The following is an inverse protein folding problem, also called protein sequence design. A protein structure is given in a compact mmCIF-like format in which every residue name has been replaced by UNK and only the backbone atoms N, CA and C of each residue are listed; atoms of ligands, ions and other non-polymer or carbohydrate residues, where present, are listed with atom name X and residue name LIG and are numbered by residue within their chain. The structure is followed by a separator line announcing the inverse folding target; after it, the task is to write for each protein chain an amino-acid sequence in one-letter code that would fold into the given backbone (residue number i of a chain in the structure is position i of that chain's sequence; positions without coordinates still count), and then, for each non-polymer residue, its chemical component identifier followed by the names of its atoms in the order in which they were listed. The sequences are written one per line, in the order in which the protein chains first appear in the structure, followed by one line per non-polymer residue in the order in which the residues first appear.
data_IF_354854418100
#
_entry.id   IF_354854418100
#
_cell.length_a   1.000
_cell.length_b   1.000
_cell.length_c   1.000
_cell.angle_alpha   90.00
_cell.angle_beta   90.00
_cell.angle_gamma   90.00
#
_symmetry.space_group_name_H-M   'P 1'
#
loop_
_entity.id
_entity.type
_entity.pdbx_description
1 polymer ?
#
# COMPACT_ATOMS: atom_id res chain seq x y z
N UNK A 1 -55.27 -45.24 -31.56
CA UNK A 1 -55.26 -43.45 -31.59
C UNK A 1 -53.84 -42.78 -30.59
N UNK A 2 -53.44 -42.59 -32.34
CA UNK A 2 -51.85 -42.13 -31.58
C UNK A 2 -52.17 -40.71 -30.89
N UNK A 3 -51.44 -41.03 -29.53
CA UNK A 3 -51.68 -39.39 -28.91
C UNK A 3 -50.27 -39.06 -29.40
N UNK A 4 -50.71 -37.60 -30.03
CA UNK A 4 -49.67 -36.53 -30.29
C UNK A 4 -48.91 -35.63 -29.16
N UNK A 5 -47.99 -36.87 -28.58
CA UNK A 5 -46.65 -35.44 -27.49
C UNK A 5 -46.71 -34.35 -28.11
N UNK A 6 -46.82 -32.69 -27.91
CA UNK A 6 -46.75 -31.73 -28.33
C UNK A 6 -45.93 -31.12 -26.84
N UNK A 7 -44.47 -30.91 -27.45
CA UNK A 7 -43.84 -30.35 -26.44
C UNK A 7 -44.13 -29.27 -26.45
N UNK A 8 -44.02 -27.96 -25.18
CA UNK A 8 -44.83 -26.41 -25.32
C UNK A 8 -43.03 -26.18 -25.31
N UNK A 9 -42.99 -25.24 -26.66
CA UNK A 9 -42.21 -24.00 -27.15
C UNK A 9 -42.15 -23.17 -26.23
N UNK A 10 -43.04 -23.25 -25.03
CA UNK A 10 -43.44 -21.47 -24.59
C UNK A 10 -41.98 -21.05 -24.09
N UNK A 11 -40.91 -21.62 -23.46
CA UNK A 11 -39.93 -20.71 -22.82
C UNK A 11 -39.12 -20.19 -24.03
N UNK A 12 -39.32 -21.04 -24.95
CA UNK A 12 -38.61 -20.31 -26.46
C UNK A 12 -38.80 -18.74 -27.21
N UNK A 13 -40.17 -18.12 -26.49
CA UNK A 13 -40.94 -17.45 -26.73
C UNK A 13 -39.64 -15.97 -26.49
N UNK A 14 -39.34 -14.91 -27.01
CA UNK A 14 -38.52 -13.82 -27.08
C UNK A 14 -38.08 -13.18 -27.31
N UNK A 15 -37.40 -12.55 -27.68
CA UNK A 15 -35.93 -11.49 -28.53
C UNK A 15 -35.15 -12.01 -28.38
N UNK A 16 -34.29 -12.95 -28.61
CA UNK A 16 -32.99 -13.46 -27.97
C UNK A 16 -31.98 -12.35 -27.77
N UNK A 17 -31.31 -11.98 -26.60
CA UNK A 17 -30.43 -11.05 -26.08
C UNK A 17 -29.12 -10.53 -26.79
N UNK A 18 -28.57 -9.87 -27.40
CA UNK A 18 -28.03 -9.50 -28.00
C UNK A 18 -26.76 -10.23 -27.24
N UNK A 19 -25.61 -10.75 -27.88
CA UNK A 19 -24.45 -11.68 -27.60
C UNK A 19 -23.35 -11.05 -27.62
N UNK A 20 -22.34 -9.92 -27.13
CA UNK A 20 -21.08 -9.27 -27.31
C UNK A 20 -19.83 -10.69 -26.93
N UNK A 21 -18.83 -11.25 -27.55
CA UNK A 21 -18.10 -11.62 -27.59
C UNK A 21 -16.68 -11.30 -27.20
N UNK A 22 -15.83 -11.85 -26.45
CA UNK A 22 -14.89 -11.33 -25.93
C UNK A 22 -13.59 -10.32 -26.65
N UNK A 23 -14.14 -11.14 -28.01
CA UNK A 23 -12.46 -10.57 -29.42
C UNK A 23 -13.58 -9.21 -29.22
N UNK A 24 -14.67 -8.93 -29.70
CA UNK A 24 -15.47 -7.76 -30.35
C UNK A 24 -14.96 -6.69 -29.04
N UNK A 25 -14.91 -6.92 -27.81
CA UNK A 25 -14.57 -5.90 -26.84
C UNK A 25 -12.95 -5.57 -26.59
N UNK A 26 -12.08 -6.84 -26.37
CA UNK A 26 -10.64 -6.86 -26.35
C UNK A 26 -10.16 -6.23 -27.63
N UNK A 27 -10.29 -6.37 -28.50
CA UNK A 27 -10.05 -5.54 -29.89
C UNK A 27 -9.95 -4.05 -29.78
N UNK A 28 -10.56 -3.32 -29.01
CA UNK A 28 -10.54 -2.18 -29.12
C UNK A 28 -10.18 -2.06 -28.01
N UNK A 29 -9.14 -0.52 -27.83
CA UNK A 29 -8.16 -0.34 -27.20
C UNK A 29 -9.07 0.20 -25.63
N UNK A 30 -8.29 -0.06 -24.39
CA UNK A 30 -9.02 0.26 -22.95
C UNK A 30 -8.99 1.79 -23.14
N UNK A 31 -7.89 2.56 -24.43
CA UNK A 31 -8.56 3.83 -23.81
C UNK A 31 -9.63 4.69 -24.46
N UNK A 32 -10.21 4.10 -25.64
CA UNK A 32 -11.55 4.00 -26.40
C UNK A 32 -12.81 4.00 -25.85
N UNK A 33 -12.54 3.10 -24.85
CA UNK A 33 -13.82 2.39 -23.65
C UNK A 33 -13.73 2.73 -22.12
N UNK A 34 -14.11 3.77 -22.13
CA UNK A 34 -13.59 4.38 -20.98
C UNK A 34 -15.11 4.53 -20.54
N UNK A 35 -16.35 4.77 -20.92
CA UNK A 35 -17.86 4.61 -20.44
C UNK A 35 -18.51 3.78 -20.91
N UNK A 36 -19.69 3.75 -21.05
CA UNK A 36 -20.68 2.84 -20.99
C UNK A 36 -21.07 3.73 -22.89
N UNK A 37 -21.14 5.14 -22.86
CA UNK A 37 -21.46 5.52 -24.12
C UNK A 37 -20.60 5.02 -24.93
N UNK A 38 -19.12 5.72 -25.00
CA UNK A 38 -18.17 5.20 -25.49
C UNK A 38 -18.35 3.14 -26.40
N UNK A 39 -17.88 2.44 -25.62
CA UNK A 39 -18.08 1.35 -25.85
C UNK A 39 -19.27 0.92 -26.29
N UNK A 40 -20.36 1.50 -25.94
CA UNK A 40 -21.68 1.48 -26.97
C UNK A 40 -21.96 1.79 -28.20
N UNK A 41 -21.32 2.68 -28.55
CA UNK A 41 -20.76 3.51 -29.63
C UNK A 41 -20.00 2.51 -30.67
N UNK A 42 -18.79 2.15 -29.99
CA UNK A 42 -17.22 1.24 -30.67
C UNK A 42 -18.44 -0.20 -31.21
N UNK A 43 -19.20 -0.65 -30.53
CA UNK A 43 -19.69 -1.88 -30.08
C UNK A 43 -21.29 -1.71 -31.36
N UNK A 44 -21.92 -0.79 -31.89
CA UNK A 44 -22.94 -0.49 -32.54
C UNK A 44 -24.33 -0.77 -31.46
N UNK A 45 -24.30 -0.69 -30.38
CA UNK A 45 -24.87 -1.26 -29.48
C UNK A 45 -26.08 0.39 -28.76
N UNK A 46 -26.68 0.13 -28.30
CA UNK A 46 -27.69 1.26 -27.66
C UNK A 46 -26.88 1.01 -26.18
N UNK A 47 -26.38 2.60 -25.04
CA UNK A 47 -26.04 2.52 -24.05
C UNK A 47 -26.68 2.03 -22.59
N UNK A 48 -27.87 1.37 -23.05
CA UNK A 48 -28.75 0.90 -22.34
C UNK A 48 -28.15 -0.78 -22.41
N UNK A 49 -28.45 -1.03 -23.25
CA UNK A 49 -27.89 -2.20 -23.45
C UNK A 49 -27.03 -2.61 -22.84
N UNK A 50 -25.47 -2.33 -23.23
CA UNK A 50 -24.43 -2.15 -22.33
C UNK A 50 -24.52 -2.29 -21.10
N UNK A 51 -24.94 -1.20 -20.69
CA UNK A 51 -25.33 -1.34 -19.45
C UNK A 51 -25.94 -2.02 -18.42
N UNK A 52 -27.39 -2.40 -18.77
CA UNK A 52 -27.19 -4.32 -18.47
C UNK A 52 -26.69 -5.32 -18.76
N UNK A 53 -25.66 -5.21 -19.50
CA UNK A 53 -24.72 -6.34 -19.77
C UNK A 53 -23.46 -6.18 -18.36
N UNK A 54 -23.55 -4.64 -18.15
CA UNK A 54 -22.52 -4.44 -17.07
C UNK A 54 -23.29 -5.13 -15.82
N UNK A 55 -24.45 -4.53 -15.18
CA UNK A 55 -25.57 -5.07 -14.17
C UNK A 55 -25.26 -6.63 -14.08
N UNK A 56 -25.43 -7.53 -14.92
CA UNK A 56 -25.34 -8.86 -15.55
C UNK A 56 -24.38 -9.38 -15.27
N UNK A 57 -23.07 -8.79 -14.88
CA UNK A 57 -21.43 -9.48 -14.86
C UNK A 57 -21.24 -9.48 -16.34
N UNK A 58 -21.73 -9.54 -17.01
CA UNK A 58 -21.03 -10.11 -18.77
C UNK A 58 -19.73 -8.82 -19.19
N UNK A 59 -20.33 -7.76 -19.35
CA UNK A 59 -18.89 -6.74 -18.88
C UNK A 59 -18.59 -6.46 -17.58
N UNK A 60 -17.18 -6.30 -17.21
CA UNK A 60 -16.84 -5.91 -16.13
C UNK A 60 -16.02 -4.62 -16.73
N UNK A 61 -16.45 -3.56 -15.33
CA UNK A 61 -16.60 -2.64 -15.48
C UNK A 61 -14.76 -2.43 -14.49
N UNK A 62 -13.65 -1.93 -15.14
CA UNK A 62 -12.41 -1.81 -13.61
C UNK A 62 -11.68 -0.43 -14.59
N UNK A 63 -11.36 -0.01 -12.89
CA UNK A 63 -10.35 1.06 -13.17
C UNK A 63 -9.35 0.90 -12.70
N UNK A 64 -8.38 1.05 -14.24
CA UNK A 64 -7.07 0.71 -13.98
C UNK A 64 -5.61 2.09 -13.74
N UNK A 65 -5.39 2.23 -12.33
CA UNK A 65 -5.00 3.45 -11.88
C UNK A 65 -3.75 3.23 -12.57
N UNK A 66 -2.57 4.74 -13.00
CA UNK A 66 -1.82 4.52 -12.99
C UNK A 66 -0.75 3.79 -12.45
N UNK A 67 0.33 2.75 -12.46
CA UNK A 67 1.25 2.92 -12.10
C UNK A 67 2.89 3.48 -12.51
N UNK A 68 3.85 3.58 -11.49
CA UNK A 68 5.22 3.95 -12.07
C UNK A 68 5.58 2.83 -13.00
N UNK A 69 5.94 3.35 -14.57
CA UNK A 69 6.86 1.93 -15.28
C UNK A 69 7.72 2.16 -14.59
N UNK A 70 8.52 0.55 -14.56
CA UNK A 70 9.33 -0.04 -14.33
C UNK A 70 10.80 -0.03 -15.39
N UNK A 71 11.88 0.92 -16.01
CA UNK A 71 12.34 0.34 -16.66
C UNK A 71 13.27 -0.62 -16.50
N UNK A 72 13.94 -1.42 -18.00
CA UNK A 72 14.62 -2.83 -18.34
C UNK A 72 15.48 -2.82 -17.34
N UNK A 73 16.65 -1.81 -16.89
CA UNK A 73 17.25 -1.51 -15.74
C UNK A 73 17.11 -1.87 -14.52
N UNK A 74 16.19 -1.03 -14.36
CA UNK A 74 15.64 -1.48 -12.97
C UNK A 74 14.98 -2.65 -12.92
N UNK A 75 14.56 -3.56 -13.82
CA UNK A 75 14.31 -4.84 -13.50
C UNK A 75 15.47 -5.67 -13.33
N UNK A 76 16.75 -5.98 -13.81
CA UNK A 76 17.51 -6.45 -14.04
C UNK A 76 18.26 -5.70 -12.94
N UNK A 77 18.03 -4.89 -12.33
CA UNK A 77 19.02 -4.39 -11.00
C UNK A 77 18.14 -5.16 -9.60
N UNK A 78 16.76 -5.51 -9.61
CA UNK A 78 16.14 -6.15 -8.95
C UNK A 78 16.08 -7.47 -9.00
N UNK A 79 16.21 -7.98 -10.09
CA UNK A 79 16.73 -9.12 -10.10
C UNK A 79 17.89 -9.81 -9.68
N UNK A 80 19.22 -9.02 -10.39
CA UNK A 80 20.30 -9.17 -9.59
C UNK A 80 19.90 -9.34 -7.86
N UNK A 81 19.46 -8.08 -7.07
CA UNK A 81 19.56 -8.33 -6.02
C UNK A 81 18.73 -9.31 -5.22
N UNK A 82 17.79 -9.65 -5.54
CA UNK A 82 17.15 -11.25 -5.06
C UNK A 82 17.96 -12.07 -5.64
N UNK A 83 18.56 -12.12 -6.43
CA UNK A 83 19.44 -13.91 -6.87
C UNK A 83 20.61 -13.60 -5.51
N UNK A 84 21.34 -12.38 -5.57
CA UNK A 84 22.50 -12.04 -4.47
C UNK A 84 21.73 -12.39 -2.93
N UNK A 85 20.58 -12.23 -2.66
CA UNK A 85 19.91 -12.93 -1.34
C UNK A 85 20.37 -14.58 -1.45
N UNK A 86 20.45 -15.31 -2.25
CA UNK A 86 20.68 -16.94 -1.90
C UNK A 86 22.10 -17.30 -2.14
N UNK A 87 21.83 -18.31 -1.22
CA UNK A 87 23.19 -18.71 -0.11
C UNK A 87 24.06 -19.72 -1.40
N UNK A 88 25.37 -19.24 -1.79
CA UNK A 88 26.12 -19.68 -2.42
C UNK A 88 26.26 -21.37 -2.34
N UNK A 89 26.21 -21.59 -1.21
CA UNK A 89 26.15 -23.60 -1.36
C UNK A 89 25.25 -24.00 -1.08
N UNK A 90 24.37 -23.39 -1.88
CA UNK A 90 22.92 -24.54 -1.75
C UNK A 90 23.00 -24.10 -3.29
N UNK A 91 23.59 -23.20 -4.06
CA UNK A 91 23.55 -24.05 -5.16
C UNK A 91 24.58 -24.81 -6.05
N UNK A 92 24.00 -25.99 -6.82
CA UNK A 92 22.76 -25.36 -8.05
C UNK A 92 21.88 -26.64 -7.28
N UNK A 93 21.80 -27.48 -6.52
CA UNK A 93 21.03 -28.68 -5.71
C UNK A 93 20.04 -28.13 -5.64
N UNK A 94 20.04 -26.97 -4.17
CA UNK A 94 18.69 -26.60 -3.70
C UNK A 94 18.41 -25.75 -3.26
N UNK A 95 18.92 -24.17 -4.05
CA UNK A 95 18.97 -22.86 -3.81
C UNK A 95 17.83 -22.21 -3.13
N UNK A 96 18.59 -21.53 -1.79
CA UNK A 96 18.24 -21.66 -0.37
C UNK A 96 18.28 -19.76 -0.32
N UNK A 97 17.64 -18.88 0.50
CA UNK A 97 17.32 -17.98 0.86
C UNK A 97 18.32 -17.66 1.79
N UNK A 98 19.02 -16.91 2.13
CA UNK A 98 19.33 -16.39 3.55
C UNK A 98 18.28 -16.08 3.96
N UNK A 99 18.62 -16.39 5.45
CA UNK A 99 17.16 -16.35 6.99
C UNK A 99 16.73 -15.28 6.78
N UNK A 100 17.94 -14.08 6.70
CA UNK A 100 17.56 -12.61 7.38
C UNK A 100 16.93 -12.51 8.47
N UNK A 101 17.50 -13.33 9.35
CA UNK A 101 17.49 -12.98 10.95
C UNK A 101 18.05 -11.82 11.60
N UNK A 102 19.22 -11.29 10.99
CA UNK A 102 19.82 -10.15 11.22
C UNK A 102 19.94 -8.94 9.82
N UNK A 103 18.25 -8.99 9.31
CA UNK A 103 17.97 -7.55 8.32
C UNK A 103 16.98 -6.89 9.05
N UNK A 104 17.38 -5.71 9.63
CA UNK A 104 16.21 -4.55 9.62
C UNK A 104 15.77 -3.80 8.82
N UNK A 105 14.47 -3.94 8.37
CA UNK A 105 13.86 -3.26 7.30
C UNK A 105 13.45 -1.59 8.01
N UNK A 106 13.44 -1.01 7.87
CA UNK A 106 13.34 0.29 8.14
C UNK A 106 12.39 1.25 6.58
N UNK A 107 11.16 1.82 7.34
CA UNK A 107 10.27 2.60 6.23
C UNK A 107 9.87 3.83 6.85
N UNK A 108 9.73 5.28 5.70
CA UNK A 108 8.91 5.98 6.47
C UNK A 108 7.56 6.29 6.03
N UNK A 109 6.18 7.00 6.48
CA UNK A 109 5.06 6.83 6.45
C UNK A 109 4.73 8.16 6.91
N UNK A 110 4.40 8.99 5.81
CA UNK A 110 3.01 10.05 6.41
C UNK A 110 1.77 9.63 7.02
N UNK A 111 1.16 9.78 8.43
CA UNK A 111 0.01 9.81 8.64
C UNK A 111 -0.64 11.17 8.65
N UNK A 112 -1.88 11.26 8.35
CA UNK A 112 -2.29 12.41 8.57
C UNK A 112 -3.43 12.43 9.97
N UNK A 113 -3.59 13.65 10.75
CA UNK A 113 -4.27 13.13 12.04
C UNK A 113 -5.77 12.99 11.65
N UNK A 114 -6.24 13.59 10.16
CA UNK A 114 -7.85 13.29 9.65
C UNK A 114 -7.68 12.93 8.41
N UNK A 115 -8.13 11.52 7.93
CA UNK A 115 -8.37 11.19 6.91
C UNK A 115 -9.23 12.12 6.06
N UNK A 116 -9.22 12.33 4.65
CA UNK A 116 -9.82 13.31 3.54
C UNK A 116 -11.20 12.67 3.48
N UNK A 117 -11.24 11.03 3.42
CA UNK A 117 -12.55 10.01 3.14
C UNK A 117 -12.68 8.97 4.41
N UNK A 118 -14.07 9.08 5.18
CA UNK A 118 -14.06 8.31 6.25
C UNK A 118 -15.10 7.81 6.14
N UNK A 119 -15.35 6.23 6.07
CA UNK A 119 -16.43 5.71 6.26
C UNK A 119 -16.72 5.39 7.20
N UNK A 120 -18.05 6.01 7.58
CA UNK A 120 -18.85 5.61 8.64
C UNK A 120 -19.97 4.64 8.63
N UNK A 121 -20.73 4.17 9.60
CA UNK A 121 -22.28 3.62 9.11
C UNK A 121 -22.73 4.39 9.78
N UNK A 122 -23.92 5.05 9.46
CA UNK A 122 -24.95 5.92 9.78
C UNK A 122 -26.09 5.17 10.47
N UNK A 123 -26.89 5.11 11.45
CA UNK A 123 -28.07 5.02 11.69
C UNK A 123 -29.17 4.96 10.16
N UNK A 124 -29.73 4.05 10.05
CA UNK A 124 -31.42 4.00 8.84
C UNK A 124 -31.90 5.29 9.52
N UNK A 125 -31.94 6.21 8.28
CA UNK A 125 -32.63 8.26 8.63
C UNK A 125 -31.39 8.56 9.31
N UNK A 126 -30.72 8.47 9.60
CA UNK A 126 -29.86 9.33 9.96
C UNK A 126 -28.97 10.41 9.27
N UNK A 127 -29.69 12.13 9.52
CA UNK A 127 -29.06 13.03 8.85
C UNK A 127 -27.01 12.66 8.54
N UNK A 128 -27.28 13.16 7.32
CA UNK A 128 -25.65 12.89 7.11
C UNK A 128 -24.48 14.61 7.26
N UNK A 129 -24.04 13.76 8.45
CA UNK A 129 -23.18 14.76 9.11
C UNK A 129 -22.16 14.77 8.08
N UNK A 130 -22.31 16.39 8.31
CA UNK A 130 -20.70 17.37 7.21
C UNK A 130 -19.33 17.24 7.92
N UNK A 131 -18.75 16.36 7.80
CA UNK A 131 -17.42 17.13 8.37
C UNK A 131 -16.96 18.31 7.46
N UNK A 132 -16.50 19.59 8.58
CA UNK A 132 -15.72 20.09 7.43
C UNK A 132 -14.54 20.56 8.05
N UNK A 133 -13.71 21.13 7.14
CA UNK A 133 -12.61 21.21 7.63
C UNK A 133 -12.16 22.29 6.26
N UNK A 134 -10.81 23.76 6.97
CA UNK A 134 -10.97 24.91 5.51
C UNK A 134 -10.09 24.45 4.33
N UNK A 135 -9.48 23.59 4.43
CA UNK A 135 -8.25 22.99 3.63
C UNK A 135 -7.90 21.55 4.04
N UNK A 136 -7.59 20.72 2.74
CA UNK A 136 -6.98 19.56 2.55
C UNK A 136 -5.48 19.80 2.90
N UNK A 137 -4.68 20.85 2.68
CA UNK A 137 -3.14 21.03 3.00
C UNK A 137 -3.17 21.34 4.09
N UNK A 138 -4.09 22.08 5.03
CA UNK A 138 -4.06 22.46 6.39
C UNK A 138 -3.72 21.24 7.40
N UNK A 139 -4.48 20.18 6.82
CA UNK A 139 -4.73 19.25 8.03
C UNK A 139 -3.43 18.58 8.53
N UNK A 140 -2.67 18.59 9.80
CA UNK A 140 -1.51 18.45 10.20
C UNK A 140 -0.99 16.95 9.97
N UNK A 141 -0.07 16.62 9.47
CA UNK A 141 0.52 15.37 9.33
C UNK A 141 1.75 15.13 9.79
N UNK A 142 1.95 14.04 10.10
CA UNK A 142 3.62 13.49 10.94
C UNK A 142 3.87 12.23 10.27
N UNK A 143 5.18 12.14 10.05
CA UNK A 143 5.96 10.92 9.64
C UNK A 143 6.66 10.47 10.95
N UNK A 144 6.62 9.20 10.59
CA UNK A 144 7.26 8.26 11.40
C UNK A 144 8.24 7.35 10.67
N UNK A 145 8.81 6.96 11.21
CA UNK A 145 9.94 5.74 10.58
C UNK A 145 9.66 4.61 11.75
N UNK A 146 9.54 3.16 10.89
CA UNK A 146 9.19 2.59 11.02
C UNK A 146 9.99 1.27 11.37
N UNK A 147 11.00 0.24 11.90
CA UNK A 147 11.72 -0.68 12.47
C UNK A 147 11.48 -1.94 12.15
N UNK A 148 11.37 -3.05 11.76
CA UNK A 148 11.00 -4.13 11.83
C UNK A 148 11.68 -5.29 11.11
N UNK A 149 12.32 -6.35 12.39
CA UNK A 149 13.21 -7.36 11.80
C UNK A 149 11.85 -9.24 11.55
N UNK A 150 12.78 -9.84 10.86
CA UNK A 150 12.10 -11.10 11.09
C UNK A 150 11.60 -11.81 12.66
N UNK A 151 10.19 -11.62 12.76
CA UNK A 151 9.87 -12.65 13.95
C UNK A 151 10.73 -14.33 14.36
N UNK A 152 11.06 -14.18 15.46
CA UNK A 152 11.38 -15.58 15.58
C UNK A 152 10.13 -16.20 16.89
N UNK A 153 10.41 -17.53 16.37
CA UNK A 153 9.26 -18.33 16.90
C UNK A 153 9.74 -19.65 17.89
N UNK A 154 9.73 -19.55 19.19
CA UNK A 154 10.32 -21.11 19.90
C UNK A 154 9.59 -22.43 18.93
N UNK A 155 10.16 -23.51 19.68
CA UNK A 155 10.32 -25.13 19.07
C UNK A 155 8.29 -25.12 19.62
N UNK A 156 7.62 -24.78 20.17
CA UNK A 156 6.44 -24.59 20.67
C UNK A 156 5.28 -23.72 19.93
N UNK A 157 5.83 -23.30 18.74
CA UNK A 157 5.42 -21.96 18.24
C UNK A 157 5.06 -20.93 19.03
N UNK A 158 5.85 -20.53 20.04
CA UNK A 158 5.38 -18.93 20.83
C UNK A 158 5.83 -18.39 20.23
N UNK A 159 5.74 -17.13 19.82
CA UNK A 159 6.50 -15.99 19.73
C UNK A 159 7.53 -15.35 20.90
N UNK A 160 8.71 -15.79 20.87
CA UNK A 160 9.79 -15.24 21.56
C UNK A 160 10.21 -13.92 20.99
N UNK A 161 10.15 -13.21 20.09
CA UNK A 161 10.23 -11.95 19.33
C UNK A 161 9.74 -11.96 17.84
N UNK A 162 8.79 -10.72 18.69
CA UNK A 162 8.33 -10.09 17.27
C UNK A 162 8.67 -9.65 16.06
N UNK A 163 9.85 -9.07 16.53
CA UNK A 163 10.63 -8.32 15.47
C UNK A 163 10.25 -6.58 15.39
N UNK A 164 9.51 -6.28 16.25
CA UNK A 164 8.81 -4.90 16.27
C UNK A 164 10.16 -4.44 17.12
N UNK A 165 11.03 -3.04 16.45
CA UNK A 165 12.36 -2.09 16.94
C UNK A 165 11.32 -0.95 17.70
N UNK A 166 10.68 -0.56 17.07
CA UNK A 166 9.83 0.70 17.36
C UNK A 166 8.99 1.39 16.09
N UNK A 167 8.51 2.52 16.29
CA UNK A 167 7.93 3.64 15.34
C UNK A 167 8.47 5.13 15.73
N UNK A 168 9.05 5.68 15.03
CA UNK A 168 9.94 6.83 15.81
C UNK A 168 9.31 8.32 15.14
N UNK A 169 8.63 8.82 15.95
CA UNK A 169 7.86 10.30 15.11
C UNK A 169 8.98 11.21 14.06
N UNK A 170 9.09 12.25 13.15
CA UNK A 170 9.90 13.02 12.91
C UNK A 170 9.23 13.97 13.72
N UNK A 171 9.57 14.44 14.32
CA UNK A 171 8.88 15.71 15.43
C UNK A 171 9.86 16.78 16.22
N UNK A 172 9.18 17.80 17.03
CA UNK A 172 10.26 18.37 17.91
C UNK A 172 9.53 19.16 18.71
N UNK A 173 9.65 19.71 19.47
CA UNK A 173 9.02 20.52 20.91
C UNK A 173 9.57 21.62 20.54
N UNK A 174 8.35 22.41 20.80
CA UNK A 174 8.46 23.74 20.45
C UNK A 174 7.17 24.53 21.48
N UNK A 175 7.59 25.96 22.45
CA UNK A 175 6.89 26.58 23.20
C UNK A 175 6.24 27.30 22.59
N UNK A 176 5.06 27.29 23.11
CA UNK A 176 3.47 28.54 22.60
C UNK A 176 4.40 30.23 21.97
N UNK A 177 4.67 30.28 20.89
CA UNK A 177 4.77 31.78 20.55
C UNK A 177 3.84 32.82 20.71
N UNK A 178 2.48 32.27 21.00
CA UNK A 178 0.86 32.97 21.43
C UNK A 178 0.31 32.37 21.99
N UNK A 179 -0.30 33.19 23.17
CA UNK A 179 -2.19 32.63 23.62
C UNK A 179 -2.92 32.32 22.45
N UNK A 180 -3.90 31.57 22.45
CA UNK A 180 -4.96 31.04 21.50
C UNK A 180 -6.47 30.48 22.69
N UNK A 181 -7.36 30.39 21.51
CA UNK A 181 -8.43 29.68 22.78
C UNK A 181 -8.26 28.34 22.92
N UNK A 182 -7.15 27.71 22.34
CA UNK A 182 -6.78 26.35 22.75
C UNK A 182 -5.43 26.40 23.54
N UNK A 183 -4.88 27.08 23.66
CA UNK A 183 -3.66 27.12 24.59
C UNK A 183 -2.71 28.12 24.88
N UNK A 184 -1.97 28.25 26.23
CA UNK A 184 -1.87 29.67 26.42
C UNK A 184 -0.08 29.66 26.18
N UNK A 185 0.35 30.90 26.15
CA UNK A 185 1.60 31.07 25.74
C UNK A 185 2.67 30.28 27.06
N UNK A 186 3.93 29.62 25.89
CA UNK A 186 4.74 29.17 27.32
C UNK A 186 5.02 27.52 26.61
N UNK A 187 2.81 26.74 26.34
CA UNK A 187 2.71 25.92 26.46
C UNK A 187 4.21 24.80 25.33
N UNK A 188 4.45 23.76 25.78
CA UNK A 188 5.22 22.74 24.82
C UNK A 188 4.37 22.10 24.23
N UNK A 189 4.47 22.22 22.62
CA UNK A 189 3.97 21.52 21.18
C UNK A 189 5.07 20.52 20.71
N UNK A 190 4.28 19.65 20.56
CA UNK A 190 4.89 18.70 19.55
C UNK A 190 4.53 19.09 18.02
N UNK A 191 5.56 19.73 17.58
CA UNK A 191 5.23 19.97 15.97
C UNK A 191 5.90 19.27 14.68
N UNK A 192 5.64 17.95 14.46
CA UNK A 192 5.95 17.71 12.64
C UNK A 192 6.91 18.62 12.19
N UNK A 193 8.70 18.07 11.75
CA UNK A 193 8.97 17.87 10.78
C UNK A 193 8.54 18.40 9.42
N UNK A 194 8.73 19.47 8.77
CA UNK A 194 8.51 19.34 7.64
C UNK A 194 9.04 18.89 6.78
N UNK A 195 9.96 18.65 6.68
CA UNK A 195 11.09 18.09 5.37
C UNK A 195 11.87 17.04 6.48
N UNK A 196 12.22 15.40 5.86
CA UNK A 196 13.11 15.00 6.36
C UNK A 196 14.50 15.30 5.67
N UNK A 197 15.21 15.55 6.44
CA UNK A 197 16.47 15.63 5.47
C UNK A 197 17.33 14.91 5.95
N UNK A 198 19.00 14.41 5.04
CA UNK A 198 20.04 13.20 5.81
C UNK A 198 20.35 13.25 7.03
N UNK A 199 20.71 14.70 7.71
CA UNK A 199 20.22 14.87 8.95
C UNK A 199 19.88 14.54 9.35
N UNK A 200 18.18 14.67 9.33
CA UNK A 200 17.40 14.14 10.41
C UNK A 200 16.97 12.80 10.41
N UNK A 201 17.55 11.94 9.15
CA UNK A 201 17.61 10.43 9.45
C UNK A 201 18.70 10.38 9.76
N UNK A 202 19.70 10.32 9.77
CA UNK A 202 20.99 10.25 10.82
C UNK A 202 20.98 10.44 11.87
N UNK A 203 19.85 11.40 12.58
CA UNK A 203 19.72 11.55 14.08
C UNK A 203 18.78 10.46 14.42
N UNK A 204 17.90 10.03 13.61
CA UNK A 204 16.92 9.42 13.69
C UNK A 204 17.26 7.89 14.10
N UNK A 205 18.36 7.42 13.08
CA UNK A 205 19.41 6.06 13.33
C UNK A 205 20.24 6.26 14.77
N UNK A 206 20.99 7.30 15.02
CA UNK A 206 21.65 7.30 16.03
C UNK A 206 21.08 7.13 17.48
N UNK A 207 20.02 8.13 17.29
CA UNK A 207 19.47 8.59 18.74
C UNK A 207 18.07 7.36 18.71
N UNK A 208 17.49 6.82 17.74
CA UNK A 208 16.53 6.31 18.18
C UNK A 208 16.11 4.85 18.02
N UNK A 209 17.25 4.37 16.51
CA UNK A 209 17.16 3.01 16.02
C UNK A 209 18.09 2.27 17.06
N UNK A 210 19.16 2.74 16.08
CA UNK A 210 20.39 2.15 17.06
C UNK A 210 20.04 1.71 18.52
N UNK A 211 19.74 3.03 19.51
CA UNK A 211 19.58 2.27 20.68
C UNK A 211 17.95 1.08 20.85
N UNK A 212 17.15 1.33 19.94
CA UNK A 212 16.46 0.40 20.16
C UNK A 212 16.71 -0.87 19.64
N UNK A 213 17.54 -0.90 18.54
CA UNK A 213 18.04 -2.04 18.92
C UNK A 213 19.11 -3.01 19.56
N UNK A 214 19.88 -2.53 20.26
CA UNK A 214 20.74 -2.28 21.84
C UNK A 214 19.88 -3.30 22.72
N UNK A 215 18.64 -2.37 23.14
CA UNK A 215 17.48 -2.85 24.21
C UNK A 215 16.50 -4.37 23.54
N UNK A 216 16.87 -4.30 22.83
CA UNK A 216 15.14 -5.12 21.90
C UNK A 216 15.82 -6.32 21.09
N UNK A 217 17.15 -6.28 20.95
CA UNK A 217 17.79 -7.24 19.91
C UNK A 217 18.23 -8.91 20.41
N UNK A 218 17.33 -10.03 20.08
CA UNK A 218 17.72 -10.97 20.89
C UNK A 218 18.89 -11.02 21.33
N UNK A 219 19.36 -11.83 22.27
CA UNK A 219 20.32 -11.61 23.45
C UNK A 219 21.36 -13.24 23.27
N UNK A 220 20.70 -13.75 22.55
CA UNK A 220 21.39 -15.43 22.23
C UNK A 220 22.10 -15.78 20.96
N UNK A 221 22.33 -14.69 20.23
CA UNK A 221 23.03 -14.95 18.70
C UNK A 221 24.25 -14.44 18.20
N UNK A 222 24.97 -14.34 19.62
CA UNK A 222 26.21 -13.32 19.93
C UNK A 222 26.58 -12.35 19.08
N UNK A 223 27.94 -12.45 18.79
CA UNK A 223 28.36 -11.02 17.76
C UNK A 223 27.72 -11.52 16.23
N UNK A 224 26.71 -10.12 16.05
CA UNK A 224 26.38 -10.55 14.53
C UNK A 224 26.32 -9.15 13.80
N UNK A 225 26.82 -9.21 12.75
CA UNK A 225 26.39 -8.02 11.99
C UNK A 225 25.02 -7.92 11.39
N UNK A 226 24.55 -6.66 12.17
CA UNK A 226 23.18 -6.54 11.76
C UNK A 226 22.70 -5.62 10.30
N UNK A 227 22.21 -5.94 9.41
CA UNK A 227 21.89 -5.35 8.17
C UNK A 227 20.70 -4.45 8.59
N UNK A 228 20.89 -3.15 7.90
CA UNK A 228 19.80 -2.10 8.00
C UNK A 228 19.43 -1.96 6.57
N UNK A 229 18.28 -2.41 6.01
CA UNK A 229 17.83 -1.89 4.93
C UNK A 229 17.13 -0.79 4.61
N UNK A 230 17.42 -0.14 3.89
CA UNK A 230 16.10 1.00 3.29
C UNK A 230 16.27 1.34 2.06
N UNK A 231 15.39 1.83 1.66
CA UNK A 231 15.03 2.51 -0.21
C UNK A 231 16.30 3.52 -0.44
N UNK A 232 15.92 3.97 -1.90
CA UNK A 232 16.94 4.44 -2.59
C UNK A 232 16.57 6.19 -2.22
N UNK A 233 15.79 6.80 -1.39
CA UNK A 233 15.54 8.19 -1.49
C UNK A 233 16.60 8.61 -1.11
N UNK A 234 17.32 10.15 -1.39
CA UNK A 234 18.16 11.15 -1.55
C UNK A 234 18.50 11.62 -0.19
N UNK A 235 17.44 11.22 0.78
CA UNK A 235 17.42 11.77 2.22
C UNK A 235 18.38 10.65 2.43
N UNK A 236 18.45 9.42 2.08
CA UNK A 236 18.70 8.14 2.80
C UNK A 236 20.57 8.41 3.18
N UNK A 237 20.99 7.99 4.59
CA UNK A 237 22.44 7.65 4.37
C UNK A 237 23.41 6.73 3.42
N UNK A 238 24.36 6.95 2.52
CA UNK A 238 25.29 6.29 1.79
C UNK A 238 25.52 5.34 2.49
N UNK A 239 25.98 3.56 2.16
CA UNK A 239 26.96 2.81 2.83
C UNK A 239 27.97 3.55 3.04
N UNK A 240 28.90 4.81 2.47
CA UNK A 240 30.05 5.21 2.96
C UNK A 240 29.86 6.12 3.32
N UNK A 241 28.80 6.31 3.98
CA UNK A 241 28.73 7.46 5.25
C UNK A 241 29.51 7.26 6.37
N UNK A 242 30.86 8.50 6.56
CA UNK A 242 32.02 8.25 7.54
C UNK A 242 31.55 8.42 9.04
N UNK A 243 30.29 8.73 9.25
CA UNK A 243 29.77 9.10 10.47
C UNK A 243 28.53 8.14 11.31
#
# INVERSE_FOLDING_TARGET
MDSYLCESKYHNCGRKRIQVTYESIASICMGDRTSIRDLAKMLNLSPTTVWRMVKRKQIKAHSSPLHPGISEECKMERMRWVLGLIMDCSIPNDPTYYSMYDFIHIDEKWFYLTQKSQRVYLAINEPFSHRKAKSRTKIPKFMFMEAVARPRWGEDGQCEWDGKLGIFPFTYAVAAKRTSKNRVKGTIETKPIKSVSQIATRAMLINYLIPAIKEKWPPHEGEKVIYIIQDNAKTHILQNDQE
#
